data_IF_623061276508
#
_entry.id   IF_623061276508
#
_cell.length_a   1.000
_cell.length_b   1.000
_cell.length_c   1.000
_cell.angle_alpha   90.00
_cell.angle_beta   90.00
_cell.angle_gamma   90.00
#
_symmetry.space_group_name_H-M   'P 1'
#
loop_
_entity.id
_entity.type
_entity.pdbx_description
1 polymer ?
#
# COMPACT_ATOMS: atom_id res chain seq x y z
N UNK A 1 -29.65 36.61 -3.08
CA UNK A 1 -28.46 36.50 -4.01
C UNK A 1 -27.03 36.08 -3.39
N UNK A 2 -26.97 34.57 -3.94
CA UNK A 2 -26.33 33.24 -3.30
C UNK A 2 -24.78 34.09 -3.60
N UNK A 3 -23.76 34.26 -3.30
CA UNK A 3 -22.60 34.66 -3.91
C UNK A 3 -21.80 33.57 -4.10
N UNK A 4 -21.73 32.76 -5.36
CA UNK A 4 -20.98 31.69 -5.33
C UNK A 4 -19.39 31.92 -5.23
N UNK A 5 -18.65 31.16 -4.09
CA UNK A 5 -17.16 31.06 -3.92
C UNK A 5 -16.16 30.04 -4.68
N UNK A 6 -15.78 31.20 -5.62
CA UNK A 6 -15.17 30.40 -6.96
C UNK A 6 -13.77 29.82 -5.76
N UNK A 7 -13.78 28.85 -6.37
CA UNK A 7 -12.59 28.05 -5.61
C UNK A 7 -11.06 28.30 -6.21
N UNK A 8 -10.39 28.51 -5.78
CA UNK A 8 -8.92 28.89 -6.46
C UNK A 8 -8.35 27.64 -6.43
N UNK A 9 -7.64 27.98 -8.24
CA UNK A 9 -6.96 26.88 -8.69
C UNK A 9 -6.17 26.65 -8.08
N UNK A 10 -5.44 25.84 -6.88
CA UNK A 10 -4.15 25.12 -6.61
C UNK A 10 -3.23 24.64 -7.46
N UNK A 11 -2.51 25.33 -7.75
CA UNK A 11 -1.22 25.07 -8.55
C UNK A 11 -0.73 23.62 -8.34
N UNK A 12 -0.47 22.44 -8.98
CA UNK A 12 -0.07 20.97 -8.75
C UNK A 12 1.75 21.45 -8.71
N UNK A 13 2.22 21.89 -7.53
CA UNK A 13 3.76 21.41 -7.86
C UNK A 13 4.03 20.43 -8.10
N UNK A 14 4.67 20.30 -8.87
CA UNK A 14 5.82 19.20 -9.40
C UNK A 14 6.89 18.40 -8.20
N UNK A 15 6.67 18.81 -7.12
CA UNK A 15 7.22 17.64 -5.88
C UNK A 15 7.72 16.26 -6.12
N UNK A 16 8.96 16.18 -6.58
CA UNK A 16 9.27 14.82 -6.33
C UNK A 16 8.89 14.53 -4.59
N UNK A 17 8.13 14.03 -4.36
CA UNK A 17 7.56 13.56 -2.96
C UNK A 17 8.59 12.32 -2.86
N UNK A 18 10.26 12.13 -2.45
CA UNK A 18 10.75 10.97 -1.97
C UNK A 18 9.84 11.12 -0.84
N UNK A 19 9.80 9.58 -0.69
CA UNK A 19 8.86 8.82 0.34
C UNK A 19 10.16 8.51 1.38
N UNK A 20 10.27 9.19 1.99
CA UNK A 20 11.43 9.21 3.44
C UNK A 20 11.73 7.85 4.13
N UNK A 21 10.49 7.33 4.32
CA UNK A 21 10.75 5.77 5.10
C UNK A 21 11.49 4.57 3.88
N UNK A 22 11.50 4.53 2.53
CA UNK A 22 12.42 3.89 1.63
C UNK A 22 13.48 4.46 0.76
N UNK A 23 14.28 4.73 1.38
CA UNK A 23 15.43 5.03 1.13
C UNK A 23 16.35 4.19 -0.69
N UNK A 24 15.62 2.93 -0.95
CA UNK A 24 15.99 2.52 -1.88
C UNK A 24 14.84 2.32 -3.15
N UNK A 25 14.28 2.88 -2.69
CA UNK A 25 12.78 3.46 -3.91
C UNK A 25 13.01 4.86 -3.89
N UNK A 26 12.57 5.01 -5.44
CA UNK A 26 12.64 6.40 -6.16
C UNK A 26 11.02 6.34 -7.09
N UNK A 27 10.32 7.24 -6.49
CA UNK A 27 9.09 7.26 -7.52
C UNK A 27 9.12 8.41 -8.25
N UNK A 28 8.73 7.90 -9.59
CA UNK A 28 8.86 9.39 -11.16
C UNK A 28 7.61 9.30 -11.05
N UNK A 29 7.28 10.89 -11.62
CA UNK A 29 6.27 11.45 -12.27
C UNK A 29 5.18 11.72 -11.47
N UNK A 30 5.51 11.39 -9.98
CA UNK A 30 4.06 11.76 -9.17
C UNK A 30 3.05 10.39 -8.96
N UNK A 31 4.14 9.27 -8.94
CA UNK A 31 3.85 7.72 -9.27
C UNK A 31 2.94 7.16 -8.01
N UNK A 32 4.00 8.17 -6.93
CA UNK A 32 3.14 6.77 -5.45
C UNK A 32 1.87 7.54 -5.45
N UNK A 33 1.94 9.47 -5.85
CA UNK A 33 0.48 9.73 -5.49
C UNK A 33 -0.79 9.16 -6.67
N UNK A 34 -0.16 8.77 -7.51
CA UNK A 34 -1.68 7.89 -8.58
C UNK A 34 -1.67 6.61 -8.14
N UNK A 35 -0.73 5.77 -7.43
CA UNK A 35 -1.05 4.69 -6.65
C UNK A 35 -2.41 4.55 -6.16
N UNK A 36 -3.52 3.93 -6.37
CA UNK A 36 -4.82 4.00 -5.55
C UNK A 36 -3.72 2.72 -4.41
N UNK A 37 -4.56 3.11 -3.42
CA UNK A 37 -4.02 2.03 -1.99
C UNK A 37 -5.39 1.77 -1.02
N UNK A 38 -5.16 0.35 -0.99
CA UNK A 38 -6.28 -0.44 -0.23
C UNK A 38 -5.89 -1.19 0.72
N UNK A 39 -6.47 -1.05 2.07
CA UNK A 39 -6.40 -1.36 3.26
C UNK A 39 -7.54 -2.55 3.87
N UNK A 40 -7.15 -3.61 4.10
CA UNK A 40 -8.30 -4.78 4.75
C UNK A 40 -7.54 -5.31 5.89
N UNK A 41 -8.55 -5.93 6.76
CA UNK A 41 -8.98 -6.10 8.47
C UNK A 41 -8.04 -5.45 8.94
N UNK A 42 -6.62 -5.95 9.81
CA UNK A 42 -6.27 -4.82 10.64
C UNK A 42 -5.28 -3.63 10.17
N UNK A 43 -5.67 -3.24 8.33
CA UNK A 43 -5.03 -2.26 8.42
C UNK A 43 -3.49 -1.77 8.35
N UNK A 44 -2.69 -3.06 8.40
CA UNK A 44 -1.14 -2.17 8.41
C UNK A 44 -0.90 -2.79 7.42
N UNK A 45 -0.99 -2.71 6.50
CA UNK A 45 -0.84 -3.46 4.94
C UNK A 45 -1.16 -2.28 3.46
N UNK A 46 -0.81 -1.52 3.29
CA UNK A 46 -1.11 -0.87 2.15
C UNK A 46 -1.14 -1.75 0.93
N UNK A 47 -1.74 -2.12 -0.55
CA UNK A 47 -2.51 -3.15 -1.27
C UNK A 47 -1.85 -1.72 -2.26
N UNK A 48 -0.95 -2.06 -3.02
CA UNK A 48 -1.06 -0.80 -4.09
C UNK A 48 -1.53 -1.28 -5.11
N UNK A 49 -2.05 -0.33 -6.03
CA UNK A 49 -2.76 -0.90 -7.71
C UNK A 49 -3.32 0.44 -8.11
N UNK A 50 -2.68 0.26 -9.76
CA UNK A 50 -2.97 1.57 -10.50
C UNK A 50 -4.11 1.35 -10.60
N UNK A 51 -4.78 2.61 -11.07
CA UNK A 51 -6.10 2.65 -10.65
C UNK A 51 -6.78 2.31 -11.56
N UNK A 52 -5.90 2.86 -12.92
CA UNK A 52 -6.70 2.57 -14.27
C UNK A 52 -6.63 0.90 -14.97
N UNK A 53 -5.94 0.07 -14.82
CA UNK A 53 -5.95 -1.13 -15.10
C UNK A 53 -5.69 -2.50 -13.77
N UNK A 54 -5.83 -1.65 -12.62
CA UNK A 54 -5.91 -2.98 -11.44
C UNK A 54 -4.96 -3.72 -11.36
N UNK A 55 -3.45 -3.68 -12.11
CA UNK A 55 -2.51 -4.16 -11.42
C UNK A 55 -1.91 -3.89 -10.41
N UNK A 56 -2.07 -5.16 -9.33
CA UNK A 56 -1.09 -5.09 -8.57
C UNK A 56 0.63 -4.37 -8.78
N UNK A 57 0.68 -3.47 -7.83
CA UNK A 57 2.40 -2.63 -7.96
C UNK A 57 3.04 -3.52 -7.24
N UNK A 58 2.12 -3.38 -5.79
CA UNK A 58 2.82 -4.15 -4.69
C UNK A 58 2.41 -3.78 -3.20
N UNK A 59 3.14 -4.20 -1.97
CA UNK A 59 2.71 -3.90 -0.57
C UNK A 59 3.81 -3.20 -0.01
N UNK A 60 3.68 -1.77 0.53
CA UNK A 60 3.98 -0.95 1.88
C UNK A 60 3.46 -1.94 3.33
N UNK A 61 4.57 -2.34 3.94
CA UNK A 61 4.61 -2.73 5.08
C UNK A 61 4.89 -1.64 6.27
N UNK A 62 5.39 -0.33 5.86
CA UNK A 62 5.55 0.72 6.75
C UNK A 62 5.01 0.67 8.49
N UNK A 63 3.48 0.87 7.68
CA UNK A 63 2.60 0.35 9.40
C UNK A 63 2.73 -1.37 9.74
N UNK A 64 3.11 -2.09 9.05
CA UNK A 64 3.72 -3.21 10.10
C UNK A 64 4.95 -3.54 10.54
N UNK A 65 5.94 -3.21 9.92
CA UNK A 65 7.30 -3.15 10.14
C UNK A 65 7.82 -1.41 10.27
N UNK A 66 7.49 -1.03 11.20
CA UNK A 66 8.23 0.53 11.58
C UNK A 66 9.52 0.84 11.49
N UNK A 67 10.31 0.02 12.13
CA UNK A 67 11.44 0.01 12.41
C UNK A 67 12.66 -0.58 11.34
N UNK A 68 11.85 -1.09 10.15
CA UNK A 68 12.23 -1.68 9.03
C UNK A 68 11.71 -2.06 7.85
N UNK A 69 11.19 -0.55 7.66
CA UNK A 69 9.85 -0.83 6.70
C UNK A 69 10.28 -0.77 4.92
N UNK A 70 9.54 -1.48 4.16
CA UNK A 70 9.79 -2.13 3.39
C UNK A 70 8.81 -2.63 2.24
N UNK A 71 9.09 -2.51 0.94
CA UNK A 71 8.09 -2.40 -0.16
C UNK A 71 8.41 -4.11 -0.40
N UNK A 72 7.22 -4.92 -0.34
CA UNK A 72 6.92 -5.88 -1.72
C UNK A 72 6.74 -5.62 -2.75
N UNK A 73 7.57 -5.67 -3.67
CA UNK A 73 7.01 -4.82 -5.17
C UNK A 73 6.93 -5.93 -5.97
N UNK A 74 5.85 -5.94 -6.68
CA UNK A 74 5.57 -7.19 -7.85
C UNK A 74 6.71 -6.88 -8.86
N UNK A 75 7.44 -8.44 -9.00
CA UNK A 75 8.52 -8.12 -10.02
C UNK A 75 7.94 -8.19 -11.37
N UNK A 76 6.42 -8.03 -11.89
CA UNK A 76 5.82 -8.64 -13.36
C UNK A 76 5.64 -6.92 -13.57
N UNK A 77 6.35 -5.88 -12.54
CA UNK A 77 6.03 -4.24 -13.21
C UNK A 77 6.94 -3.74 -14.01
N UNK A 78 8.09 -4.99 -13.76
CA UNK A 78 9.63 -4.17 -14.30
C UNK A 78 9.36 -5.20 -15.93
N UNK A 79 9.66 -4.03 -16.58
CA UNK A 79 10.13 -4.91 -17.95
C UNK A 79 11.20 -5.23 -17.92
N UNK A 80 11.51 -6.19 -19.34
CA UNK A 80 12.83 -7.04 -19.21
C UNK A 80 13.30 -7.75 -18.24
N UNK A 81 12.44 -8.21 -17.59
CA UNK A 81 12.85 -9.40 -16.25
C UNK A 81 12.30 -10.44 -17.43
N UNK A 82 13.49 -11.72 -17.30
CA UNK A 82 12.60 -13.10 -17.83
C UNK A 82 12.36 -13.80 -16.51
N UNK A 83 11.23 -13.91 -16.19
CA UNK A 83 10.66 -14.63 -15.26
C UNK A 83 10.99 -16.06 -15.24
N UNK A 84 11.20 -16.54 -15.92
CA UNK A 84 11.16 -18.22 -15.60
C UNK A 84 12.70 -18.21 -15.44
N UNK A 85 13.69 -17.88 -15.12
CA UNK A 85 14.53 -17.76 -14.32
C UNK A 85 14.99 -17.51 -13.28
N UNK A 86 13.80 -16.46 -12.89
CA UNK A 86 13.76 -16.65 -10.91
C UNK A 86 13.27 -17.55 -10.24
N UNK A 87 14.07 -17.17 -8.71
CA UNK A 87 14.01 -18.60 -7.92
C UNK A 87 13.08 -18.06 -6.97
N UNK A 88 11.73 -18.68 -7.28
CA UNK A 88 10.90 -18.74 -6.50
C UNK A 88 11.27 -19.15 -4.93
N UNK A 89 10.68 -18.52 -3.86
CA UNK A 89 10.36 -19.22 -2.56
C UNK A 89 8.95 -18.80 -2.59
N UNK A 90 8.44 -20.28 -2.52
CA UNK A 90 6.62 -20.37 -2.22
C UNK A 90 6.12 -19.95 -0.71
N UNK A 91 4.94 -18.93 -0.20
CA UNK A 91 4.99 -19.41 0.81
C UNK A 91 3.37 -19.01 0.78
N UNK A 92 3.12 -20.49 1.62
CA UNK A 92 1.95 -20.69 1.67
C UNK A 92 0.68 -20.31 2.78
N UNK A 93 0.25 -18.56 2.56
CA UNK A 93 -0.89 -17.99 2.93
C UNK A 93 -1.76 -18.86 3.62
N UNK A 94 -1.81 -19.88 3.25
CA UNK A 94 -3.23 -20.62 4.00
C UNK A 94 -3.02 -21.79 5.08
N UNK A 95 -2.19 -21.61 5.33
CA UNK A 95 -1.24 -22.61 6.70
C UNK A 95 -0.17 -22.25 7.27
N UNK A 96 0.25 -21.32 6.93
CA UNK A 96 1.58 -20.55 7.41
C UNK A 96 1.51 -19.20 7.64
N UNK A 97 0.19 -18.65 7.56
CA UNK A 97 -0.08 -17.41 7.97
C UNK A 97 -1.09 -17.57 8.78
N UNK A 98 -0.89 -16.80 10.06
CA UNK A 98 -2.18 -17.39 11.23
C UNK A 98 -3.37 -16.31 10.55
N UNK A 99 -4.48 -16.93 10.67
CA UNK A 99 -6.01 -16.33 10.37
C UNK A 99 -5.62 -14.67 10.92
N UNK A 100 -6.16 -14.00 10.44
CA UNK A 100 -7.30 -12.80 11.23
C UNK A 100 -8.04 -13.32 12.25
N UNK A 101 -8.18 -13.03 13.21
CA UNK A 101 -8.86 -13.04 14.39
C UNK A 101 -10.58 -12.36 13.63
N UNK A 102 -11.11 -13.75 13.59
CA UNK A 102 -12.74 -13.19 13.33
C UNK A 102 -12.67 -11.96 13.74
N UNK A 103 -13.57 -10.96 13.03
CA UNK A 103 -13.88 -9.75 13.55
C UNK A 103 -15.01 -9.71 12.78
N UNK A 104 -16.16 -10.35 12.09
CA UNK A 104 -17.33 -10.02 11.28
C UNK A 104 -18.22 -10.17 12.76
N UNK A 105 -18.78 -8.87 12.83
CA UNK A 105 -20.25 -8.80 13.76
C UNK A 105 -19.49 -8.12 15.10
N UNK A 106 -17.80 -7.70 15.18
CA UNK A 106 -17.65 -7.28 16.30
C UNK A 106 -17.47 -5.11 15.96
N UNK A 107 -18.10 -5.05 16.73
CA UNK A 107 -17.99 -3.04 16.36
C UNK A 107 -16.80 -3.05 17.01
N UNK A 108 -16.00 -2.43 15.78
CA UNK A 108 -14.18 -1.86 16.33
C UNK A 108 -14.55 -0.62 16.45
N UNK A 109 -14.67 -0.22 17.80
CA UNK A 109 -14.48 1.55 18.03
C UNK A 109 -12.94 2.02 18.04
N UNK A 110 -12.79 3.53 17.59
CA UNK A 110 -11.36 3.98 17.93
C UNK A 110 -10.60 3.71 18.78
N UNK A 111 -11.28 3.79 19.94
CA UNK A 111 -11.35 3.21 21.52
C UNK A 111 -10.72 1.97 21.79
N UNK A 112 -11.22 1.01 21.24
CA UNK A 112 -10.94 -0.64 21.49
C UNK A 112 -9.64 -1.17 21.06
N UNK A 113 -8.09 -1.30 21.39
CA UNK A 113 -7.22 -1.86 21.39
C UNK A 113 -7.58 -3.21 20.26
N UNK A 114 -6.99 -3.26 18.83
CA UNK A 114 -7.18 -4.51 18.25
C UNK A 114 -6.82 -5.54 19.03
N UNK A 115 -7.23 -6.68 19.06
CA UNK A 115 -5.98 -8.08 19.69
C UNK A 115 -5.31 -7.92 18.89
N UNK A 116 -3.93 -8.45 19.46
CA UNK A 116 -3.15 -9.19 19.00
C UNK A 116 -2.95 -10.21 18.58
N UNK A 117 -2.68 -10.86 17.44
CA UNK A 117 -2.57 -11.92 16.86
C UNK A 117 -1.43 -12.79 17.21
N UNK A 118 -1.47 -13.41 18.42
CA UNK A 118 -0.50 -14.05 19.16
C UNK A 118 0.59 -15.11 18.38
#
# INVERSE_FOLDING_TARGET
MSTEDIKPEATYEVGCHCDTSHEKVTWHNGSNERVARYMFNTKTRDHMFCPKCGASMGIDYEKKLPDKPLYGISVRQFNNIDLDSLRYKKFDGMHKMEPAVDLSGENIDSKTPIPASF
#
